data_IF_094113140884
#
_entry.id   IF_094113140884
#
_cell.length_a   1.000
_cell.length_b   1.000
_cell.length_c   1.000
_cell.angle_alpha   90.00
_cell.angle_beta   90.00
_cell.angle_gamma   90.00
#
_symmetry.space_group_name_H-M   'P 1'
#
loop_
_entity.id
_entity.type
_entity.pdbx_description
1 polymer ?
#
# COMPACT_ATOMS: atom_id res chain seq x y z
N UNK A 1 -22.44 54.83 2.18
CA UNK A 1 -23.22 54.15 1.67
C UNK A 1 -22.83 52.56 1.40
N UNK A 2 -23.60 51.42 1.80
CA UNK A 2 -23.24 50.33 1.58
C UNK A 2 -23.26 49.71 0.88
N UNK A 3 -21.93 48.93 0.32
CA UNK A 3 -21.91 48.30 -0.90
C UNK A 3 -22.55 46.67 -0.80
N UNK A 4 -23.42 46.67 -2.19
CA UNK A 4 -23.95 44.92 -1.91
C UNK A 4 -23.14 44.00 -1.98
N UNK A 5 -23.21 43.03 -1.04
CA UNK A 5 -22.99 41.71 -0.86
C UNK A 5 -23.75 41.15 -1.69
N UNK A 6 -22.39 39.88 -3.23
CA UNK A 6 -23.07 39.81 -3.92
C UNK A 6 -23.18 38.29 -3.54
N UNK A 7 -23.97 37.89 -3.62
CA UNK A 7 -24.79 36.35 -3.00
C UNK A 7 -24.19 35.45 -4.27
N UNK A 8 -23.62 34.16 -3.64
CA UNK A 8 -23.29 33.39 -4.41
C UNK A 8 -24.57 32.62 -4.58
N UNK A 9 -24.99 31.86 -5.89
CA UNK A 9 -26.25 31.50 -6.22
C UNK A 9 -25.25 29.86 -6.51
N UNK A 10 -25.92 28.88 -5.74
CA UNK A 10 -24.85 27.63 -5.47
C UNK A 10 -26.36 27.24 -6.82
N UNK A 11 -26.29 26.98 -8.21
CA UNK A 11 -26.89 26.21 -9.01
C UNK A 11 -27.61 24.95 -8.28
N UNK A 12 -28.78 24.45 -8.12
CA UNK A 12 -28.89 23.05 -7.96
C UNK A 12 -28.32 22.64 -8.35
N UNK A 13 -27.12 21.22 -7.97
CA UNK A 13 -26.82 20.13 -9.11
C UNK A 13 -28.04 19.45 -9.46
N UNK A 14 -27.65 18.09 -10.09
CA UNK A 14 -28.67 17.63 -10.77
C UNK A 14 -29.59 17.17 -9.33
N UNK A 15 -30.88 16.82 -9.48
CA UNK A 15 -31.01 16.05 -8.29
C UNK A 15 -30.76 14.62 -7.76
N UNK A 16 -30.14 14.51 -6.67
CA UNK A 16 -29.09 13.13 -6.09
C UNK A 16 -30.93 12.43 -6.15
N UNK A 17 -29.89 11.58 -7.22
CA UNK A 17 -31.39 10.04 -7.14
C UNK A 17 -31.05 9.71 -5.76
N UNK A 18 -32.12 9.56 -5.07
CA UNK A 18 -32.17 9.13 -3.72
C UNK A 18 -31.41 7.86 -3.61
N UNK A 19 -30.45 7.77 -3.22
CA UNK A 19 -29.13 6.45 -3.44
C UNK A 19 -29.87 5.94 -2.07
N UNK A 20 -29.91 4.56 -1.82
CA UNK A 20 -30.35 4.09 -0.69
C UNK A 20 -29.28 4.40 0.05
N UNK A 21 -30.06 4.78 1.93
CA UNK A 21 -29.41 4.96 3.03
C UNK A 21 -28.31 3.36 3.59
N UNK A 22 -27.70 3.34 2.71
CA UNK A 22 -26.78 2.46 3.26
C UNK A 22 -26.20 2.48 5.16
N UNK A 23 -26.60 1.95 5.44
CA UNK A 23 -26.11 2.11 6.96
C UNK A 23 -25.46 1.03 7.45
N UNK A 24 -23.83 1.14 7.67
CA UNK A 24 -23.33 0.32 8.55
C UNK A 24 -22.99 0.17 9.85
N UNK A 25 -22.81 -1.38 9.99
CA UNK A 25 -22.50 -1.15 11.70
C UNK A 25 -22.08 -0.25 12.62
N UNK A 26 -22.79 -0.46 13.39
CA UNK A 26 -21.94 1.12 14.49
C UNK A 26 -20.77 0.86 14.68
N UNK A 27 -19.76 -0.57 15.07
CA UNK A 27 -18.79 -0.89 14.91
C UNK A 27 -17.65 -0.44 13.25
N UNK A 28 -18.46 -0.20 12.22
CA UNK A 28 -17.47 -0.29 11.50
C UNK A 28 -16.35 1.37 11.30
N UNK A 29 -15.36 0.93 10.92
CA UNK A 29 -14.42 1.67 10.99
C UNK A 29 -14.35 2.56 9.58
N UNK A 30 -14.61 4.04 10.10
CA UNK A 30 -14.21 4.60 9.21
C UNK A 30 -12.63 5.57 9.33
N UNK A 31 -12.04 6.28 8.17
CA UNK A 31 -10.43 6.65 8.34
C UNK A 31 -10.34 7.25 7.02
N UNK A 32 -8.76 8.19 7.30
CA UNK A 32 -8.23 8.50 6.19
C UNK A 32 -6.68 8.12 6.37
N UNK A 33 -5.86 8.28 5.37
CA UNK A 33 -4.47 7.37 4.94
C UNK A 33 -4.00 8.48 4.33
N UNK A 34 -2.36 8.61 5.06
CA UNK A 34 -1.32 9.52 4.03
C UNK A 34 0.13 8.49 4.82
N UNK A 35 1.27 8.66 3.97
CA UNK A 35 2.57 8.00 4.01
C UNK A 35 3.64 9.31 4.21
N UNK A 36 4.79 8.97 4.48
CA UNK A 36 5.53 10.23 5.24
C UNK A 36 6.03 10.58 4.06
N UNK A 37 6.89 9.81 2.74
CA UNK A 37 7.63 10.63 1.38
C UNK A 37 6.44 11.09 1.49
N UNK A 38 5.51 11.47 1.21
CA UNK A 38 4.07 11.76 0.27
C UNK A 38 3.83 13.14 0.81
N UNK A 39 3.68 13.27 2.73
CA UNK A 39 3.47 14.15 2.97
C UNK A 39 4.52 14.82 4.08
N UNK A 40 5.01 14.33 4.81
CA UNK A 40 5.81 14.84 5.42
C UNK A 40 7.01 15.86 5.34
N UNK A 41 7.27 15.55 4.42
CA UNK A 41 8.65 16.59 3.94
C UNK A 41 9.76 16.58 5.06
N UNK A 42 10.23 17.71 5.55
CA UNK A 42 11.04 17.90 6.41
C UNK A 42 12.54 16.98 6.10
N UNK A 43 12.94 16.53 5.13
CA UNK A 43 13.56 15.28 4.48
C UNK A 43 14.95 15.45 5.01
N UNK A 44 15.59 16.50 5.34
CA UNK A 44 17.00 16.40 6.07
C UNK A 44 16.71 17.22 7.68
N UNK A 45 15.24 17.39 7.63
CA UNK A 45 15.09 17.67 9.14
C UNK A 45 15.53 16.59 10.81
N UNK A 46 15.57 17.13 11.76
CA UNK A 46 15.81 15.91 12.81
C UNK A 46 16.66 14.82 12.75
N UNK A 47 17.82 14.71 12.14
CA UNK A 47 18.96 13.58 11.83
C UNK A 47 18.06 12.58 10.74
N UNK A 48 17.13 13.11 10.04
CA UNK A 48 16.63 11.71 9.28
C UNK A 48 17.58 11.72 8.30
N UNK A 49 17.82 10.31 8.28
CA UNK A 49 18.51 10.13 6.99
C UNK A 49 17.50 9.84 5.15
N UNK A 50 18.74 10.05 3.99
CA UNK A 50 18.19 9.81 2.96
C UNK A 50 17.33 8.32 2.65
N UNK A 51 16.44 8.54 2.38
CA UNK A 51 15.47 7.29 1.47
C UNK A 51 15.91 7.16 0.08
N UNK A 52 15.74 6.30 -0.42
CA UNK A 52 15.81 5.76 -1.58
C UNK A 52 14.82 6.83 -2.67
N UNK A 53 13.86 7.22 -2.45
CA UNK A 53 13.07 8.51 -2.75
C UNK A 53 13.16 9.78 -2.47
N UNK A 54 14.55 9.96 -1.87
CA UNK A 54 14.75 11.08 -1.69
C UNK A 54 15.73 11.11 -3.09
N UNK A 55 16.78 10.26 -3.46
CA UNK A 55 17.71 10.35 -4.12
C UNK A 55 16.88 10.22 -5.59
N UNK A 56 15.68 8.96 -5.78
CA UNK A 56 15.48 9.47 -7.03
C UNK A 56 14.75 10.87 -7.35
N UNK A 57 14.08 11.43 -6.48
CA UNK A 57 12.89 12.61 -6.35
C UNK A 57 14.24 13.46 -6.87
N UNK A 58 15.75 13.81 -6.71
CA UNK A 58 16.63 14.89 -7.01
C UNK A 58 17.59 14.43 -8.35
N UNK A 59 16.50 12.98 -8.78
CA UNK A 59 17.70 12.51 -10.05
C UNK A 59 16.93 13.45 -11.26
N UNK A 60 17.70 14.22 -11.99
CA UNK A 60 16.71 14.90 -13.43
C UNK A 60 16.03 13.90 -14.21
N UNK A 61 14.76 14.76 -14.51
CA UNK A 61 13.93 13.61 -15.47
C UNK A 61 13.12 12.12 -14.81
N UNK A 62 13.75 11.88 -13.54
CA UNK A 62 12.91 10.71 -12.79
C UNK A 62 11.50 11.29 -12.42
N UNK A 63 10.87 11.96 -12.05
CA UNK A 63 9.94 12.79 -11.53
C UNK A 63 9.53 13.44 -12.75
N UNK A 64 7.93 13.45 -12.95
CA UNK A 64 7.14 14.20 -13.73
C UNK A 64 7.42 15.90 -13.45
N UNK A 65 7.40 16.74 -14.08
CA UNK A 65 8.06 17.90 -13.96
C UNK A 65 9.15 18.64 -13.24
N UNK A 66 10.06 17.59 -12.63
CA UNK A 66 11.20 17.58 -11.84
C UNK A 66 10.55 18.02 -10.34
N UNK A 67 9.65 17.66 -10.26
CA UNK A 67 8.98 17.84 -8.48
C UNK A 67 9.56 16.91 -7.46
N UNK A 68 9.84 17.49 -6.44
CA UNK A 68 10.79 16.83 -5.12
C UNK A 68 9.78 16.66 -3.91
N UNK A 69 9.88 16.31 -3.03
CA UNK A 69 9.04 16.10 -1.71
C UNK A 69 9.59 16.55 -0.64
N UNK A 70 10.43 17.44 -0.72
CA UNK A 70 11.50 17.89 -0.02
C UNK A 70 10.74 18.85 1.30
N UNK A 71 9.38 19.16 1.21
CA UNK A 71 8.40 20.48 1.67
C UNK A 71 7.63 19.32 1.91
N UNK A 72 6.63 18.60 0.28
CA UNK A 72 6.00 17.95 0.25
C UNK A 72 4.20 18.58 0.70
N UNK A 73 3.38 17.98 2.22
CA UNK A 73 2.60 19.38 2.33
C UNK A 73 2.80 19.21 3.69
N UNK A 74 3.94 19.77 4.15
CA UNK A 74 5.13 20.12 5.34
C UNK A 74 3.80 19.00 6.73
N UNK A 75 3.82 18.41 6.23
CA UNK A 75 3.25 17.48 7.58
C UNK A 75 4.27 17.22 8.64
N UNK A 76 5.61 17.62 8.46
CA UNK A 76 6.35 16.99 9.39
C UNK A 76 6.51 18.34 10.83
N UNK A 77 6.35 20.12 10.32
CA UNK A 77 6.11 21.10 10.41
C UNK A 77 4.66 21.46 10.89
N UNK A 78 3.78 20.56 10.58
CA UNK A 78 1.94 20.72 10.75
C UNK A 78 0.97 19.67 11.02
N UNK A 79 2.08 19.09 11.29
CA UNK A 79 1.01 17.67 12.24
C UNK A 79 -0.04 17.88 13.05
N UNK A 80 0.37 19.05 13.85
CA UNK A 80 -0.95 19.56 14.75
C UNK A 80 -1.64 20.08 14.29
N UNK A 81 -1.78 20.68 13.03
CA UNK A 81 -3.01 21.03 12.15
C UNK A 81 -3.94 20.23 11.55
N UNK A 82 -2.93 19.31 11.11
CA UNK A 82 -3.43 17.82 10.07
C UNK A 82 -4.01 17.12 11.45
N UNK A 83 -3.56 16.66 12.81
CA UNK A 83 -4.21 16.12 13.67
C UNK A 83 -5.95 17.17 14.33
N UNK A 84 -5.94 18.15 13.96
CA UNK A 84 -7.00 19.32 14.09
C UNK A 84 -8.20 18.95 13.07
N UNK A 85 -7.48 19.26 11.67
CA UNK A 85 -8.22 18.87 10.57
C UNK A 85 -9.01 17.23 10.55
N UNK A 86 -7.95 15.99 11.21
CA UNK A 86 -8.82 14.79 11.08
C UNK A 86 -9.95 14.80 12.43
N UNK A 87 -9.68 15.64 13.63
CA UNK A 87 -10.38 15.92 14.46
C UNK A 87 -11.62 16.45 14.02
N UNK A 88 -11.82 17.80 13.48
CA UNK A 88 -13.09 17.82 12.73
C UNK A 88 -13.89 17.56 11.69
N UNK A 89 -12.93 16.66 11.41
CA UNK A 89 -13.46 16.15 10.01
C UNK A 89 -14.45 14.53 10.71
N UNK A 90 -14.07 14.06 11.96
CA UNK A 90 -14.93 13.03 12.82
C UNK A 90 -14.62 11.58 12.46
N UNK A 91 -13.42 11.83 12.47
CA UNK A 91 -12.74 10.38 11.56
C UNK A 91 -12.50 9.42 12.95
N UNK A 92 -13.05 8.16 13.33
CA UNK A 92 -12.41 7.65 13.88
C UNK A 92 -10.51 6.92 14.14
N UNK A 93 -10.39 6.78 13.04
CA UNK A 93 -8.76 6.06 12.57
C UNK A 93 -8.40 7.10 11.44
N UNK A 94 -6.65 7.13 11.74
CA UNK A 94 -6.08 8.03 10.78
C UNK A 94 -4.74 6.45 10.66
N UNK A 95 -4.64 5.92 9.51
CA UNK A 95 -3.79 5.74 8.68
C UNK A 95 -2.58 6.60 7.91
N UNK A 96 -1.35 6.55 9.11
CA UNK A 96 -0.26 6.60 8.67
C UNK A 96 0.71 5.62 8.25
N UNK A 97 1.87 6.34 8.01
CA UNK A 97 3.35 5.16 7.84
C UNK A 97 4.38 6.26 8.72
N UNK A 98 5.37 5.49 9.34
CA UNK A 98 6.35 5.86 9.60
C UNK A 98 7.08 5.60 8.48
N UNK A 99 8.57 6.58 8.71
CA UNK A 99 9.71 6.77 7.93
C UNK A 99 10.71 6.19 8.72
N UNK A 100 11.54 5.04 8.04
CA UNK A 100 12.25 4.12 7.94
C UNK A 100 13.36 4.94 8.50
N UNK A 101 13.87 6.06 7.29
CA UNK A 101 15.11 6.28 7.22
C UNK A 101 15.40 8.05 8.07
N UNK A 102 14.21 8.02 9.10
CA UNK A 102 13.63 8.85 10.29
C UNK A 102 13.78 8.12 11.26
N UNK A 103 13.55 7.16 11.64
CA UNK A 103 14.29 6.14 12.98
C UNK A 103 15.60 5.59 12.93
N UNK A 104 15.52 5.45 11.88
CA UNK A 104 17.01 4.56 11.51
C UNK A 104 17.31 4.90 9.92
N UNK A 105 18.54 6.24 10.49
CA UNK A 105 18.97 6.82 9.42
C UNK A 105 20.18 6.19 8.41
N UNK A 106 20.78 4.91 8.87
CA UNK A 106 21.26 4.22 7.88
C UNK A 106 20.47 2.51 7.78
N UNK A 107 19.35 2.61 8.15
CA UNK A 107 18.45 2.00 8.18
C UNK A 107 18.57 0.61 8.89
N UNK A 108 19.82 0.95 9.57
CA UNK A 108 20.19 -0.42 10.85
C UNK A 108 21.05 0.66 11.49
N UNK A 109 21.29 -0.07 13.34
CA UNK A 109 21.98 0.43 14.05
C UNK A 109 21.45 1.34 15.00
N UNK A 110 21.83 3.04 14.94
CA UNK A 110 21.70 3.87 15.47
C UNK A 110 20.49 4.19 15.09
N UNK A 111 19.78 4.28 16.58
CA UNK A 111 18.13 5.00 16.32
C UNK A 111 18.46 6.81 16.78
N UNK A 112 16.89 7.05 15.46
CA UNK A 112 17.17 8.50 15.49
C UNK A 112 16.41 8.71 16.98
N UNK A 113 16.93 9.20 17.71
CA UNK A 113 15.43 9.80 18.63
C UNK A 113 15.07 11.14 18.80
N UNK A 114 15.13 11.80 17.70
CA UNK A 114 14.72 13.20 17.36
C UNK A 114 13.38 12.72 16.73
N UNK A 115 13.54 11.53 15.98
CA UNK A 115 12.69 11.10 14.92
C UNK A 115 11.33 10.11 15.49
N UNK A 116 11.92 9.63 16.50
CA UNK A 116 10.87 8.81 17.43
C UNK A 116 10.13 9.59 18.66
N UNK A 117 10.50 10.67 19.05
CA UNK A 117 9.80 11.82 19.96
C UNK A 117 8.60 12.52 18.30
N UNK A 118 9.20 12.98 17.21
CA UNK A 118 7.74 13.24 16.14
C UNK A 118 6.76 12.28 16.44
N UNK A 119 6.91 11.06 16.11
CA UNK A 119 6.04 10.06 16.31
C UNK A 119 5.31 9.85 17.31
N UNK A 120 5.89 9.54 18.13
CA UNK A 120 5.40 10.08 19.75
C UNK A 120 4.74 11.08 20.09
N UNK A 121 5.10 11.89 19.74
CA UNK A 121 3.98 13.01 19.69
C UNK A 121 2.83 13.32 18.97
N UNK A 122 2.94 12.68 18.11
CA UNK A 122 1.79 12.43 16.73
C UNK A 122 1.37 11.81 17.38
N UNK A 123 1.35 10.51 17.68
CA UNK A 123 0.66 9.37 18.07
C UNK A 123 -0.27 10.17 19.14
N UNK A 124 0.33 10.42 20.41
CA UNK A 124 -0.38 10.82 21.63
C UNK A 124 -1.51 12.14 21.14
N UNK A 125 -1.03 13.10 20.22
CA UNK A 125 -2.06 13.95 19.75
C UNK A 125 -3.34 13.51 19.38
N UNK A 126 -3.38 12.55 18.49
CA UNK A 126 -4.30 11.79 17.52
C UNK A 126 -5.06 11.10 18.80
N UNK A 127 -4.41 10.04 19.64
CA UNK A 127 -5.22 9.54 20.75
C UNK A 127 -5.84 10.84 21.66
N UNK A 128 -5.24 11.84 21.80
CA UNK A 128 -6.13 12.81 22.77
C UNK A 128 -7.26 13.21 22.08
N UNK A 129 -7.34 13.22 20.85
CA UNK A 129 -7.97 13.69 19.50
C UNK A 129 -9.31 12.81 19.91
N UNK A 130 -9.07 11.73 20.28
CA UNK A 130 -9.67 9.87 19.92
C UNK A 130 -9.79 9.40 18.37
N UNK A 131 -8.91 9.92 18.32
CA UNK A 131 -8.42 8.95 16.80
C UNK A 131 -7.40 8.45 16.70
N UNK A 132 -7.67 6.56 16.28
CA UNK A 132 -7.16 5.67 16.41
C UNK A 132 -6.07 5.70 15.38
N UNK A 133 -4.56 5.36 15.76
CA UNK A 133 -3.83 5.11 14.36
C UNK A 133 -3.92 3.81 14.09
N UNK A 134 -3.71 3.53 12.81
CA UNK A 134 -3.09 2.62 11.76
C UNK A 134 -1.76 2.73 11.39
N UNK A 135 -1.07 2.12 11.58
CA UNK A 135 0.79 2.31 11.55
C UNK A 135 1.01 1.47 10.40
N UNK A 136 1.50 2.21 9.00
CA UNK A 136 2.25 1.67 8.22
C UNK A 136 3.77 1.63 8.46
N UNK A 137 4.50 0.61 8.73
CA UNK A 137 6.12 0.16 8.85
C UNK A 137 7.07 0.81 7.89
N UNK A 138 6.53 0.17 6.76
CA UNK A 138 7.33 0.58 5.44
C UNK A 138 6.19 0.71 3.98
N UNK A 139 6.53 2.18 3.41
CA UNK A 139 5.69 2.80 2.53
C UNK A 139 6.54 2.99 1.76
N UNK A 140 7.60 2.39 1.35
CA UNK A 140 8.39 2.19 -0.41
C UNK A 140 9.59 3.46 0.15
N UNK A 141 10.10 4.13 1.44
CA UNK A 141 10.53 4.49 1.80
C UNK A 141 11.84 4.06 1.97
N UNK A 142 12.57 2.85 1.58
CA UNK A 142 13.59 2.08 2.45
C UNK A 142 14.95 3.52 2.37
N UNK A 143 15.81 3.07 3.24
CA UNK A 143 16.84 3.91 3.32
C UNK A 143 17.69 3.53 2.81
N UNK A 144 18.68 4.65 2.01
CA UNK A 144 19.23 4.52 1.16
C UNK A 144 20.61 3.96 1.31
N UNK A 145 21.12 3.73 2.42
CA UNK A 145 22.41 2.89 2.62
C UNK A 145 21.92 1.45 2.73
N UNK A 146 21.13 0.94 2.68
CA UNK A 146 20.18 -0.39 2.42
C UNK A 146 20.26 -0.71 0.93
N UNK A 147 19.97 0.08 0.27
CA UNK A 147 19.97 0.28 -0.98
C UNK A 147 21.04 0.16 -1.55
N UNK A 148 22.02 1.07 -1.49
CA UNK A 148 23.50 0.76 -1.84
C UNK A 148 24.38 -0.19 -1.87
N UNK A 149 24.48 -0.98 -0.32
CA UNK A 149 25.16 -1.27 -0.04
C UNK A 149 24.67 -3.24 0.31
N UNK A 150 23.64 -3.05 0.35
CA UNK A 150 22.83 -4.86 0.11
C UNK A 150 21.79 -4.91 -1.49
N UNK A 151 21.69 -3.95 -2.15
CA UNK A 151 20.65 -4.09 -3.21
C UNK A 151 19.13 -4.21 -3.28
N UNK A 152 19.04 -3.38 -1.58
CA UNK A 152 17.94 -3.23 -1.17
C UNK A 152 16.73 -4.54 -1.21
N UNK A 153 15.31 -4.59 -1.28
CA UNK A 153 14.53 -5.84 -1.14
C UNK A 153 15.26 -6.80 -2.28
N UNK A 154 15.76 -7.11 -3.04
CA UNK A 154 16.89 -8.18 -3.61
C UNK A 154 17.37 -8.94 -2.48
N UNK A 155 18.14 -8.52 -1.69
CA UNK A 155 19.37 -8.70 -0.30
C UNK A 155 18.18 -9.37 0.82
N UNK A 156 18.11 -10.85 1.41
CA UNK A 156 17.14 -11.31 2.55
C UNK A 156 18.21 -10.40 3.73
N UNK A 157 19.45 -9.85 3.93
CA UNK A 157 19.81 -8.52 5.25
C UNK A 157 18.45 -7.77 4.59
N UNK A 158 18.26 -7.18 3.93
CA UNK A 158 16.79 -5.89 4.38
C UNK A 158 15.58 -6.57 4.79
N UNK A 159 15.22 -7.76 4.78
CA UNK A 159 14.50 -8.63 5.59
C UNK A 159 14.69 -8.36 7.11
N UNK A 160 16.21 -8.58 7.68
CA UNK A 160 16.86 -9.00 8.77
C UNK A 160 16.48 -7.39 9.23
N UNK A 161 16.95 -6.65 8.43
CA UNK A 161 17.03 -5.07 8.65
C UNK A 161 15.56 -4.24 9.22
N UNK A 162 14.58 -5.03 8.49
CA UNK A 162 13.04 -4.27 8.67
C UNK A 162 12.58 -5.21 9.81
N UNK A 163 13.06 -6.49 10.00
CA UNK A 163 12.72 -7.10 11.61
C UNK A 163 13.22 -6.30 12.69
N UNK A 164 14.21 -5.74 12.27
CA UNK A 164 14.91 -5.16 13.94
C UNK A 164 14.28 -4.06 14.05
N UNK A 165 14.15 -2.98 12.87
CA UNK A 165 13.83 -1.59 12.38
C UNK A 165 11.91 -1.16 13.14
N UNK A 166 11.32 -2.66 12.73
CA UNK A 166 10.09 -3.75 12.75
C UNK A 166 10.06 -3.30 14.69
N UNK A 167 10.90 -4.26 15.49
CA UNK A 167 10.91 -4.75 16.63
C UNK A 167 10.82 -3.23 17.32
N UNK A 168 11.55 -2.07 16.78
CA UNK A 168 12.12 -1.01 17.65
C UNK A 168 10.85 -0.63 17.95
N UNK A 169 10.05 0.02 16.60
CA UNK A 169 8.65 0.33 16.13
C UNK A 169 7.31 -0.58 17.13
N UNK A 170 7.80 -1.48 17.62
CA UNK A 170 6.47 -2.31 18.55
C UNK A 170 6.78 -1.71 20.52
N UNK A 171 8.44 -1.92 20.15
CA UNK A 171 8.92 -1.80 21.30
C UNK A 171 8.55 -0.13 21.68
N UNK A 172 8.53 0.84 21.00
CA UNK A 172 8.61 2.38 21.10
C UNK A 172 6.86 2.97 20.85
N UNK A 173 6.52 2.39 20.23
CA UNK A 173 5.36 2.33 20.20
C UNK A 173 3.88 1.59 19.86
N UNK A 174 3.69 0.19 20.37
CA UNK A 174 3.46 -0.90 21.04
C UNK A 174 2.42 -0.66 21.99
N UNK A 175 2.79 0.51 22.91
CA UNK A 175 2.03 0.44 24.41
C UNK A 175 0.17 1.85 23.58
N UNK A 176 0.48 2.22 22.69
CA UNK A 176 -0.17 2.98 22.31
C UNK A 176 -1.16 2.48 20.58
N UNK A 177 -0.54 1.84 20.03
CA UNK A 177 -0.77 1.50 18.79
C UNK A 177 -1.07 0.37 18.40
N UNK A 178 -2.09 -0.09 18.12
CA UNK A 178 -3.02 -1.41 18.09
C UNK A 178 -2.91 -2.06 16.88
N UNK A 179 -2.90 -1.23 15.73
CA UNK A 179 -3.53 -1.76 14.54
C UNK A 179 -2.20 -1.58 13.38
N UNK A 180 -1.02 -2.60 12.80
CA UNK A 180 -0.19 -2.60 12.14
C UNK A 180 -0.34 -3.01 10.50
N UNK A 181 0.36 -2.78 9.68
CA UNK A 181 0.38 -2.66 8.60
C UNK A 181 2.10 -2.72 8.42
N UNK A 182 3.03 -3.99 8.04
CA UNK A 182 4.22 -4.00 7.97
C UNK A 182 4.85 -3.63 6.56
N UNK A 183 4.11 -4.36 5.74
CA UNK A 183 4.61 -3.42 4.08
C UNK A 183 2.90 -3.03 3.67
N UNK A 184 3.41 -1.44 2.69
CA UNK A 184 2.24 -1.31 1.76
C UNK A 184 2.38 -1.71 0.45
N UNK A 185 1.73 -2.41 -0.57
CA UNK A 185 1.37 -2.97 -1.85
C UNK A 185 2.94 -3.31 -1.81
N UNK A 186 3.65 -3.98 -1.85
CA UNK A 186 4.85 -5.13 -2.19
C UNK A 186 4.87 -5.60 -3.37
N UNK A 187 3.66 -6.09 -4.08
CA UNK A 187 3.60 -6.12 -5.71
C UNK A 187 3.82 -5.41 -6.32
N UNK A 188 3.39 -4.12 -6.06
CA UNK A 188 3.44 -3.02 -7.15
C UNK A 188 4.89 -2.28 -6.50
N UNK A 189 5.39 -2.06 -5.14
CA UNK A 189 6.78 -1.65 -5.51
C UNK A 189 7.63 -2.64 -5.85
N UNK A 190 7.83 -4.28 -6.10
CA UNK A 190 8.41 -4.82 -6.67
C UNK A 190 8.48 -4.82 -8.28
N UNK A 191 6.83 -4.15 -9.18
CA UNK A 191 6.55 -4.18 -10.34
C UNK A 191 7.34 -2.82 -10.86
N UNK A 192 7.04 -2.07 -10.10
CA UNK A 192 7.59 -0.47 -10.67
C UNK A 192 9.02 -0.37 -10.18
N UNK A 193 9.69 -0.66 -8.99
CA UNK A 193 10.80 -0.75 -8.82
C UNK A 193 11.91 -1.58 -10.07
N UNK A 194 11.36 -2.89 -9.62
CA UNK A 194 12.50 -3.75 -10.33
C UNK A 194 11.90 -4.38 -11.91
N UNK A 195 10.88 -4.10 -12.20
CA UNK A 195 10.78 -4.53 -13.65
C UNK A 195 10.32 -3.25 -14.32
N UNK A 196 9.59 -2.17 -14.23
CA UNK A 196 8.91 -1.42 -15.28
C UNK A 196 10.15 0.02 -14.98
N UNK A 197 11.13 -0.25 -13.84
CA UNK A 197 11.96 0.85 -13.43
C UNK A 197 11.35 2.16 -12.88
N UNK A 198 9.84 2.61 -13.18
CA UNK A 198 8.93 3.67 -13.17
C UNK A 198 9.19 4.49 -11.80
N UNK A 199 9.57 3.52 -10.46
CA UNK A 199 9.56 4.08 -9.20
C UNK A 199 11.31 3.58 -8.72
N UNK A 200 11.99 4.30 -7.77
CA UNK A 200 13.01 3.62 -7.08
C UNK A 200 13.18 2.40 -6.68
N UNK A 201 13.78 1.45 -6.80
CA UNK A 201 15.74 1.85 -7.09
C UNK A 201 15.83 2.30 -9.31
N UNK A 202 14.28 1.89 -9.74
CA UNK A 202 14.61 2.19 -11.33
C UNK A 202 15.37 1.06 -12.14
N UNK A 203 15.16 -0.63 -11.32
CA UNK A 203 15.83 -1.45 -12.24
C UNK A 203 14.81 -2.01 -12.80
N UNK A 204 15.93 -2.07 -14.08
CA UNK A 204 15.16 -2.96 -15.43
C UNK A 204 16.35 -4.11 -16.03
N UNK A 205 17.09 -4.88 -15.19
CA UNK A 205 18.50 -5.76 -15.61
C UNK A 205 17.76 -6.66 -16.11
N UNK A 206 16.97 -7.27 -14.84
CA UNK A 206 16.14 -8.73 -14.96
C UNK A 206 14.65 -8.53 -14.56
N UNK A 207 13.80 -8.17 -15.62
CA UNK A 207 12.60 -7.93 -15.08
C UNK A 207 11.39 -8.83 -14.75
N UNK A 208 12.08 -10.26 -15.54
CA UNK A 208 11.34 -11.20 -15.41
C UNK A 208 11.67 -11.79 -14.10
N UNK A 209 12.25 -11.60 -13.20
CA UNK A 209 13.28 -12.36 -11.75
C UNK A 209 13.35 -11.53 -10.47
N UNK A 210 14.19 -9.94 -10.67
CA UNK A 210 13.62 -9.32 -9.77
C UNK A 210 12.75 -8.80 -8.90
N UNK A 211 11.69 -8.97 -9.97
CA UNK A 211 10.05 -8.13 -8.91
C UNK A 211 10.01 -9.53 -7.56
N UNK A 212 9.91 -10.71 -8.51
CA UNK A 212 9.33 -11.90 -7.59
C UNK A 212 10.08 -12.13 -6.63
N UNK A 213 11.73 -12.22 -7.06
CA UNK A 213 12.95 -12.00 -5.45
C UNK A 213 12.49 -10.97 -4.57
N UNK A 214 12.41 -9.69 -5.07
CA UNK A 214 11.98 -8.28 -3.87
C UNK A 214 10.73 -9.13 -2.97
N UNK A 215 9.65 -9.22 -3.94
CA UNK A 215 8.70 -9.32 -3.39
C UNK A 215 8.39 -10.58 -2.31
N UNK A 216 9.00 -11.84 -2.93
CA UNK A 216 9.75 -12.68 -1.77
C UNK A 216 10.18 -12.49 -0.43
N UNK A 217 11.07 -11.54 -0.54
CA UNK A 217 11.49 -10.84 0.47
C UNK A 217 11.19 -10.32 1.29
N UNK A 218 9.96 -9.66 0.77
CA UNK A 218 8.60 -8.27 1.62
C UNK A 218 8.16 -9.22 1.96
N UNK A 219 8.04 -10.95 1.63
CA UNK A 219 6.89 -11.60 2.43
C UNK A 219 7.59 -12.04 3.56
N UNK A 220 8.43 -12.71 3.01
CA UNK A 220 9.22 -13.20 4.54
C UNK A 220 9.39 -12.13 5.83
N UNK A 221 10.29 -10.83 5.41
CA UNK A 221 9.93 -10.14 6.30
C UNK A 221 9.49 -9.34 7.11
N UNK A 222 7.72 -9.52 6.28
CA UNK A 222 6.19 -9.46 6.69
C UNK A 222 6.20 -10.53 7.92
N UNK A 223 6.46 -11.78 7.48
CA UNK A 223 5.87 -12.98 8.90
C UNK A 223 7.06 -13.31 9.61
N UNK A 224 8.31 -12.72 9.65
CA UNK A 224 8.87 -12.65 10.79
C UNK A 224 8.86 -11.24 11.70
N UNK A 225 7.99 -10.09 11.17
CA UNK A 225 8.19 -9.20 12.01
C UNK A 225 6.62 -9.41 12.63
N UNK A 226 5.92 -10.49 11.93
CA UNK A 226 4.38 -10.77 12.36
C UNK A 226 4.48 -11.40 13.45
N UNK A 227 6.17 -12.68 13.66
CA UNK A 227 5.99 -13.69 14.67
C UNK A 227 6.79 -12.77 15.56
N UNK A 228 7.28 -12.09 15.35
CA UNK A 228 8.33 -11.14 16.34
C UNK A 228 7.31 -10.34 17.12
N UNK A 229 6.39 -9.44 16.75
CA UNK A 229 4.85 -8.74 16.93
C UNK A 229 4.04 -9.83 18.16
N UNK A 230 4.03 -11.21 17.95
CA UNK A 230 3.21 -12.22 18.39
C UNK A 230 3.81 -11.95 19.71
N UNK A 231 5.29 -12.89 19.88
CA UNK A 231 6.49 -13.08 20.97
C UNK A 231 6.53 -11.97 21.60
N UNK A 232 6.71 -10.37 21.47
CA UNK A 232 6.47 -9.49 22.27
C UNK A 232 5.40 -9.48 22.94
N UNK A 233 4.19 -9.30 22.31
CA UNK A 233 2.62 -9.21 22.95
C UNK A 233 2.45 -10.68 23.78
N UNK A 234 2.88 -11.67 23.68
CA UNK A 234 2.32 -12.94 24.30
C UNK A 234 2.26 -12.90 25.86
N UNK A 235 2.32 -12.10 26.70
CA UNK A 235 2.14 -11.87 28.22
C UNK A 235 0.78 -11.11 27.79
N UNK A 236 0.37 -10.28 27.67
CA UNK A 236 -0.36 -9.16 27.29
C UNK A 236 -1.73 -9.95 27.13
N UNK A 237 -2.78 -9.29 27.84
CA UNK A 237 -4.50 -9.73 27.97
C UNK A 237 -4.78 -10.01 26.05
N UNK A 238 -5.54 -10.86 25.70
CA UNK A 238 -5.94 -10.88 23.95
C UNK A 238 -6.47 -9.84 23.23
N UNK A 239 -7.71 -9.12 24.18
CA UNK A 239 -8.46 -7.79 24.09
C UNK A 239 -7.07 -6.62 24.11
N UNK A 240 -6.18 -6.63 24.39
CA UNK A 240 -4.95 -5.61 24.37
C UNK A 240 -3.96 -5.65 23.40
N UNK A 241 -4.12 -7.20 22.68
CA UNK A 241 -2.70 -7.29 21.45
C UNK A 241 -2.74 -6.33 20.42
N UNK A 242 -1.79 -6.06 20.05
CA UNK A 242 -1.95 -5.29 18.41
C UNK A 242 -2.14 -6.25 17.48
N UNK A 243 -2.90 -5.80 16.48
CA UNK A 243 -3.33 -6.67 15.51
C UNK A 243 -2.39 -6.10 14.31
N UNK A 244 -1.68 -7.51 13.52
CA UNK A 244 -0.47 -6.98 12.37
C UNK A 244 -1.07 -7.64 10.96
N UNK A 245 -1.09 -6.73 10.36
CA UNK A 245 -1.15 -6.87 8.39
C UNK A 245 -0.26 -6.69 7.29
N UNK A 246 0.07 -7.84 6.37
CA UNK A 246 0.11 -7.06 4.74
C UNK A 246 -0.53 -5.86 4.01
N UNK A 247 -0.31 -4.80 3.69
CA UNK A 247 -1.16 -3.81 2.71
C UNK A 247 -1.24 -4.70 1.31
N UNK A 248 -2.45 -5.79 0.71
CA UNK A 248 -2.62 -6.20 -0.35
C UNK A 248 -3.12 -4.95 -1.54
N UNK A 249 -2.28 -4.40 -2.94
CA UNK A 249 -3.41 -3.64 -3.53
C UNK A 249 -3.43 -4.83 -5.02
N UNK A 250 -5.19 -4.64 -5.04
CA UNK A 250 -5.56 -5.27 -5.78
C UNK A 250 -6.95 -4.58 -6.67
N UNK A 251 -7.21 -4.97 -7.86
CA UNK A 251 -8.34 -4.31 -8.39
C UNK A 251 -8.96 -5.78 -9.21
N UNK A 252 -10.19 -5.36 -9.00
CA UNK A 252 -11.30 -6.29 -9.76
C UNK A 252 -10.61 -7.22 -11.40
N UNK A 253 -10.64 -7.91 -11.56
CA UNK A 253 -10.14 -8.80 -12.71
C UNK A 253 -11.87 -9.55 -13.80
N UNK A 254 -12.51 -8.91 -14.74
CA UNK A 254 -13.45 -8.93 -14.92
C UNK A 254 -13.40 -9.94 -16.12
N UNK A 255 -13.81 -10.95 -16.69
CA UNK A 255 -14.22 -11.18 -17.89
C UNK A 255 -14.51 -10.80 -18.97
N UNK A 256 -13.82 -10.79 -19.76
CA UNK A 256 -14.01 -9.86 -21.46
C UNK A 256 -15.39 -10.11 -21.97
N UNK A 257 -15.53 -11.74 -22.13
CA UNK A 257 -16.58 -12.25 -22.72
C UNK A 257 -17.04 -13.14 -21.73
N UNK A 258 -18.41 -13.97 -21.66
CA UNK A 258 -18.51 -15.15 -21.14
C UNK A 258 -17.91 -16.42 -21.80
N UNK A 259 -16.90 -16.34 -22.35
CA UNK A 259 -15.89 -17.95 -22.66
C UNK A 259 -15.47 -18.15 -21.70
N UNK A 260 -15.19 -19.54 -21.63
CA UNK A 260 -14.47 -20.17 -20.67
C UNK A 260 -13.19 -19.61 -20.78
N UNK A 261 -12.54 -19.09 -21.85
CA UNK A 261 -10.92 -18.75 -22.56
C UNK A 261 -11.11 -17.49 -21.65
N UNK A 262 -11.87 -16.52 -21.68
CA UNK A 262 -11.99 -15.45 -20.59
C UNK A 262 -11.82 -15.24 -19.42
N UNK A 263 -13.17 -16.10 -18.91
CA UNK A 263 -13.10 -16.85 -17.51
C UNK A 263 -11.88 -17.41 -17.09
N UNK A 264 -10.84 -18.32 -17.40
CA UNK A 264 -9.59 -18.79 -16.78
C UNK A 264 -8.80 -17.90 -16.92
N UNK A 265 -8.60 -16.80 -17.73
CA UNK A 265 -7.58 -15.62 -17.98
C UNK A 265 -8.09 -14.15 -16.55
N UNK A 266 -9.27 -13.94 -16.84
CA UNK A 266 -9.55 -13.64 -15.15
C UNK A 266 -8.81 -14.19 -13.94
N UNK A 267 -9.16 -14.96 -13.77
CA UNK A 267 -8.75 -16.37 -12.67
C UNK A 267 -7.31 -16.71 -12.82
N UNK A 268 -6.71 -16.58 -13.69
CA UNK A 268 -5.32 -16.05 -13.90
C UNK A 268 -4.57 -15.24 -13.50
N UNK A 269 -5.24 -13.94 -13.76
CA UNK A 269 -4.70 -12.50 -13.59
C UNK A 269 -5.39 -12.26 -12.48
N UNK A 270 -6.54 -12.61 -11.30
CA UNK A 270 -6.72 -12.38 -10.11
C UNK A 270 -5.72 -13.35 -9.16
N UNK A 271 -5.15 -14.64 -9.87
CA UNK A 271 -3.97 -15.35 -8.97
C UNK A 271 -2.36 -14.35 -9.02
N UNK A 272 -2.29 -13.42 -10.10
CA UNK A 272 -0.91 -12.62 -10.45
C UNK A 272 -1.18 -10.99 -9.16
N UNK A 273 -2.65 -10.74 -9.16
CA UNK A 273 -2.92 -9.56 -9.16
C UNK A 273 -3.19 -9.15 -7.25
N UNK A 274 -3.77 -10.17 -6.95
CA UNK A 274 -4.00 -10.63 -5.88
C UNK A 274 -3.13 -11.46 -5.05
N UNK A 275 -3.25 -12.81 -5.23
CA UNK A 275 -3.36 -14.41 -4.93
C UNK A 275 -1.16 -13.77 -4.89
N UNK A 276 -0.47 -13.01 -5.35
CA UNK A 276 0.84 -13.23 -5.88
C UNK A 276 0.78 -12.73 -4.27
N UNK A 277 0.43 -11.78 -3.17
CA UNK A 277 0.65 -11.46 -2.08
C UNK A 277 -0.12 -12.58 -0.66
N UNK A 278 -1.15 -12.19 -1.51
CA UNK A 278 -2.56 -12.84 -0.10
C UNK A 278 -2.22 -14.32 -0.29
N UNK A 279 -2.25 -15.17 -1.64
CA UNK A 279 -2.15 -16.89 -1.23
C UNK A 279 -1.17 -16.95 -0.20
N UNK A 280 0.35 -16.88 -0.03
CA UNK A 280 1.01 -17.09 0.71
C UNK A 280 0.66 -16.36 2.51
N UNK A 281 0.17 -16.02 2.36
CA UNK A 281 -0.35 -15.08 3.78
C UNK A 281 -1.20 -16.46 4.37
N UNK A 282 -2.05 -17.00 3.90
CA UNK A 282 -3.29 -18.23 3.99
C UNK A 282 -3.03 -19.61 3.84
N UNK A 283 -1.81 -19.47 2.59
CA UNK A 283 -1.47 -21.57 2.34
C UNK A 283 -0.17 -21.61 2.77
N UNK A 284 0.81 -20.65 2.87
CA UNK A 284 2.31 -20.50 2.73
C UNK A 284 3.24 -21.00 1.86
N UNK A 285 2.03 -20.88 0.18
CA UNK A 285 2.40 -20.90 -0.71
C UNK A 285 2.13 -19.84 -1.57
N UNK A 286 2.24 -19.45 -3.36
CA UNK A 286 2.11 -18.71 -4.19
C UNK A 286 0.83 -19.90 -5.05
N UNK A 287 0.07 -18.78 -5.62
CA UNK A 287 -0.67 -19.86 -6.51
C UNK A 287 -0.29 -20.46 -7.47
N UNK A 288 -0.61 -21.98 -7.51
CA UNK A 288 -0.25 -22.96 -8.56
C UNK A 288 -0.08 -22.16 -10.01
N UNK A 289 -1.26 -20.95 -10.34
CA UNK A 289 -1.02 -20.67 -11.68
C UNK A 289 0.47 -19.93 -12.32
N UNK A 290 0.83 -19.07 -10.64
CA UNK A 290 2.09 -18.78 -11.06
C UNK A 290 3.22 -19.28 -11.22
N UNK A 291 2.69 -20.40 -10.13
CA UNK A 291 4.27 -21.31 -10.37
C UNK A 291 3.98 -21.77 -11.95
N UNK A 292 3.01 -22.80 -12.42
CA UNK A 292 3.03 -23.05 -13.52
C UNK A 292 3.63 -21.96 -14.83
N UNK A 293 3.08 -20.81 -14.54
CA UNK A 293 3.73 -19.76 -15.44
C UNK A 293 5.21 -19.42 -15.63
N UNK A 294 5.67 -19.39 -14.17
CA UNK A 294 7.21 -18.52 -14.05
C UNK A 294 8.06 -19.69 -13.35
N UNK A 295 7.76 -20.76 -13.30
CA UNK A 295 8.99 -21.78 -13.30
C UNK A 295 10.00 -21.52 -11.74
N UNK A 296 11.51 -21.22 -12.21
CA UNK A 296 12.42 -20.87 -11.15
C UNK A 296 12.37 -19.42 -11.30
N UNK A 297 12.11 -18.53 -11.77
CA UNK A 297 11.85 -17.65 -11.87
C UNK A 297 11.15 -16.90 -11.03
N UNK A 298 10.12 -17.68 -9.72
CA UNK A 298 9.43 -17.82 -8.75
C UNK A 298 10.00 -18.14 -7.85
N UNK A 299 11.09 -17.74 -6.86
CA UNK A 299 11.51 -18.64 -5.80
C UNK A 299 10.06 -19.11 -4.80
N UNK A 300 11.11 -20.17 -4.36
CA UNK A 300 10.22 -21.40 -3.48
C UNK A 300 10.37 -20.85 -1.74
N UNK A 301 9.47 -21.00 -0.73
CA UNK A 301 9.54 -21.18 0.56
C UNK A 301 9.78 -22.38 0.71
N UNK A 302 10.92 -22.40 2.09
CA UNK A 302 11.27 -23.91 2.86
C UNK A 302 9.97 -24.19 3.66
N UNK A 303 9.53 -25.01 4.01
CA UNK A 303 8.71 -25.40 4.71
C UNK A 303 8.64 -24.44 6.28
N UNK A 304 9.43 -24.11 6.96
CA UNK A 304 9.57 -23.33 7.70
C UNK A 304 9.36 -21.93 7.44
N UNK A 305 9.85 -21.54 6.16
CA UNK A 305 9.31 -20.27 5.50
C UNK A 305 7.83 -20.36 5.18
N UNK A 306 7.31 -20.84 4.61
CA UNK A 306 5.62 -21.20 4.76
C UNK A 306 4.75 -21.49 5.85
N UNK A 307 5.41 -22.65 6.94
CA UNK A 307 4.89 -22.05 8.04
C UNK A 307 4.66 -20.48 8.66
N UNK A 308 6.03 -19.95 8.76
CA UNK A 308 6.10 -18.56 9.28
C UNK A 308 4.94 -17.97 8.82
N UNK A 309 4.60 -17.78 7.07
CA UNK A 309 3.64 -17.14 5.94
C UNK A 309 2.10 -17.59 6.87
N UNK A 310 1.63 -18.89 6.55
CA UNK A 310 0.50 -19.08 7.31
C UNK A 310 -0.10 -18.13 8.37
N UNK A 311 -1.11 -17.72 8.21
CA UNK A 311 -2.34 -16.51 9.43
C UNK A 311 -0.92 -15.81 9.57
N UNK A 312 0.18 -15.73 9.32
CA UNK A 312 0.93 -14.08 9.57
C UNK A 312 0.56 -12.46 9.18
N UNK A 313 -0.85 -12.46 9.25
CA UNK A 313 -2.15 -11.39 8.89
C UNK A 313 -2.99 -11.75 9.88
N UNK A 314 -3.59 -11.17 10.90
CA UNK A 314 -4.77 -10.79 11.16
C UNK A 314 -5.93 -10.42 10.95
N UNK A 315 -6.20 -9.64 10.12
CA UNK A 315 -7.06 -9.58 9.31
C UNK A 315 -6.90 -8.86 7.50
N UNK A 316 -7.28 -8.87 6.54
CA UNK A 316 -6.96 -8.73 5.40
C UNK A 316 -7.28 -7.23 5.01
N UNK A 317 -5.98 -6.28 4.69
CA UNK A 317 -5.66 -5.03 4.51
C UNK A 317 -5.79 -4.46 2.98
N UNK A 318 -6.93 -4.25 2.85
CA UNK A 318 -7.00 -4.08 1.05
C UNK A 318 -6.74 -2.57 0.89
N UNK A 319 -6.19 -2.23 -0.89
CA UNK A 319 -6.21 -1.02 -1.13
C UNK A 319 -7.02 -1.55 -2.37
N UNK A 320 -7.69 -0.69 -3.00
CA UNK A 320 -8.26 -0.89 -4.39
C UNK A 320 -8.80 0.61 -4.76
N UNK A 321 -8.57 0.57 -6.04
CA UNK A 321 -8.97 1.86 -7.13
C UNK A 321 -9.76 1.92 -8.04
N UNK A 322 -9.46 0.74 -8.92
CA UNK A 322 -10.28 0.45 -10.26
C UNK A 322 -10.64 -1.18 -10.54
N UNK A 323 -11.47 -0.98 -11.69
CA UNK A 323 -11.80 -2.65 -12.32
C UNK A 323 -11.53 -2.59 -13.38
N UNK A 324 -10.78 -3.56 -13.96
CA UNK A 324 -10.27 -3.85 -15.26
C UNK A 324 -11.07 -5.24 -15.75
N UNK A 325 -11.24 -5.00 -17.10
CA UNK A 325 -10.87 -6.36 -18.06
C UNK A 325 -10.21 -7.14 -18.84
N UNK A 326 -9.98 -8.31 -18.55
CA UNK A 326 -9.37 -9.16 -19.02
C UNK A 326 -9.67 -10.33 -20.18
N UNK A 327 -9.04 -10.88 -20.97
CA UNK A 327 -9.59 -11.76 -21.92
C UNK A 327 -8.17 -12.10 -22.34
N UNK A 328 -8.18 -13.81 -22.74
CA UNK A 328 -7.12 -14.85 -23.29
C UNK A 328 -6.29 -13.91 -24.42
N UNK A 329 -5.31 -13.79 -24.65
CA UNK A 329 -4.59 -13.38 -25.87
C UNK A 329 -5.11 -14.35 -26.73
N UNK A 330 -5.20 -12.88 -28.23
CA UNK A 330 -5.92 -13.92 -29.44
C UNK A 330 -5.11 -13.12 -30.82
N UNK A 331 -5.43 -13.67 -32.05
CA UNK A 331 -5.02 -12.90 -33.47
C UNK A 331 -5.80 -11.20 -32.94
N UNK A 332 -6.61 -11.12 -32.27
CA UNK A 332 -7.05 -9.74 -32.60
C UNK A 332 -6.08 -8.59 -31.23
N UNK A 333 -6.17 -9.31 -30.34
CA UNK A 333 -5.04 -9.23 -28.91
C UNK A 333 -4.01 -9.97 -28.24
N UNK A 334 -2.70 -10.00 -29.38
CA UNK A 334 -1.53 -10.78 -29.13
C UNK A 334 -0.90 -10.50 -28.02
N UNK A 335 -0.71 -11.89 -27.76
CA UNK A 335 0.66 -11.79 -25.87
C UNK A 335 1.26 -10.29 -26.13
N UNK A 336 1.87 -10.37 -25.13
CA UNK A 336 2.83 -9.35 -24.71
C UNK A 336 3.53 -9.77 -24.82
N UNK A 337 5.20 -9.05 -25.20
CA UNK A 337 6.34 -9.63 -25.60
C UNK A 337 6.87 -10.43 -24.42
N UNK A 338 7.44 -11.68 -24.84
CA UNK A 338 7.73 -12.25 -23.64
C UNK A 338 9.13 -11.67 -22.66
N UNK A 339 10.02 -10.71 -22.87
CA UNK A 339 10.91 -9.73 -21.92
C UNK A 339 10.03 -8.83 -21.28
N UNK A 340 8.19 -9.01 -21.45
CA UNK A 340 7.74 -7.57 -20.54
C UNK A 340 7.12 -8.93 -19.27
N UNK A 341 7.44 -8.14 -18.12
CA UNK A 341 6.92 -8.49 -16.75
C UNK A 341 5.75 -9.02 -16.55
N UNK A 342 4.51 -8.71 -17.77
CA UNK A 342 2.79 -9.03 -17.41
C UNK A 342 3.04 -10.23 -18.61
N UNK A 343 3.92 -10.14 -19.58
CA UNK A 343 3.47 -11.38 -19.98
C UNK A 343 3.38 -12.89 -19.58
N UNK A 344 3.85 -13.17 -18.41
CA UNK A 344 3.87 -14.07 -17.70
C UNK A 344 2.46 -14.68 -16.82
N UNK A 345 1.56 -13.59 -17.14
CA UNK A 345 -0.21 -13.46 -16.22
C UNK A 345 -0.68 -14.41 -17.61
N UNK A 346 -0.28 -13.89 -18.96
CA UNK A 346 -0.97 -14.74 -19.74
C UNK A 346 -2.04 -14.12 -20.55
N UNK A 347 -2.16 -12.94 -20.05
CA UNK A 347 -3.97 -12.02 -20.48
C UNK A 347 -3.52 -10.51 -21.20
N UNK A 348 -4.97 -10.08 -21.73
CA UNK A 348 -4.69 -9.06 -22.21
C UNK A 348 -5.96 -8.18 -21.36
N UNK A 349 -5.26 -6.91 -20.91
CA UNK A 349 -6.30 -6.14 -20.18
C UNK A 349 -6.75 -5.09 -20.99
N UNK A 350 -7.95 -4.78 -20.31
CA UNK A 350 -8.93 -3.96 -21.38
C UNK A 350 -9.46 -3.19 -20.35
N UNK A 351 -10.07 -1.57 -20.75
CA UNK A 351 -10.76 -1.06 -19.96
C UNK A 351 -12.05 -1.40 -19.80
N UNK A 352 -12.79 -1.24 -18.88
CA UNK A 352 -14.24 -1.64 -18.17
C UNK A 352 -15.07 -0.93 -19.48
N UNK A 353 -16.25 -1.51 -19.98
CA UNK A 353 -16.95 -1.30 -21.04
C UNK A 353 -18.06 0.11 -20.22
N UNK A 354 -18.00 1.11 -20.74
CA UNK A 354 -18.55 2.08 -20.74
C UNK A 354 -18.10 3.03 -19.46
N UNK A 355 -17.04 2.72 -18.44
CA UNK A 355 -16.29 3.16 -16.91
C UNK A 355 -16.05 4.65 -17.61
N UNK A 356 -16.27 5.45 -16.75
CA UNK A 356 -15.67 6.85 -16.64
C UNK A 356 -14.69 6.76 -16.58
N UNK A 357 -13.27 7.37 -16.80
CA UNK A 357 -11.92 7.92 -16.64
C UNK A 357 -11.79 8.98 -15.33
N UNK A 358 -10.82 8.60 -14.09
CA UNK A 358 -10.42 9.50 -13.62
C UNK A 358 -9.35 10.54 -14.37
N UNK A 359 -8.57 11.21 -13.03
CA UNK A 359 -7.63 12.20 -13.61
C UNK A 359 -6.19 11.44 -14.47
N UNK A 360 -6.09 10.42 -13.88
CA UNK A 360 -5.25 9.56 -14.14
C UNK A 360 -5.14 8.25 -15.55
N UNK A 361 -6.81 8.62 -16.14
CA UNK A 361 -7.28 7.73 -16.99
C UNK A 361 -7.83 6.29 -16.20
N UNK A 362 -8.07 6.12 -15.20
CA UNK A 362 -8.17 4.86 -14.29
C UNK A 362 -9.65 4.72 -14.56
N UNK A 363 -10.16 3.83 -14.84
CA UNK A 363 -11.48 3.09 -14.91
C UNK A 363 -12.32 3.75 -13.55
N UNK A 364 -13.16 4.16 -13.34
CA UNK A 364 -14.58 4.10 -12.29
C UNK A 364 -15.43 3.09 -12.36
N UNK A 365 -15.23 2.18 -11.82
CA UNK A 365 -15.87 1.15 -12.03
C UNK A 365 -16.79 0.22 -11.05
N UNK A 366 -17.03 0.63 -9.65
CA UNK A 366 -17.11 0.82 -8.03
C UNK A 366 -17.91 -0.96 -7.83
N UNK A 367 -18.35 -1.70 -8.60
CA UNK A 367 -18.36 -3.22 -8.63
C UNK A 367 -17.42 -4.10 -8.44
N UNK A 368 -16.66 -3.66 -8.89
CA UNK A 368 -15.41 -4.94 -9.06
C UNK A 368 -15.29 -4.72 -7.30
N UNK A 369 -15.28 -3.47 -6.97
CA UNK A 369 -14.93 -3.01 -4.81
C UNK A 369 -15.76 -4.55 -4.38
N UNK A 370 -17.41 -4.82 -4.51
CA UNK A 370 -18.21 -6.10 -4.20
C UNK A 370 -17.72 -7.16 -5.00
N UNK A 371 -17.33 -7.62 -5.86
CA UNK A 371 -16.90 -9.02 -6.17
C UNK A 371 -15.30 -9.18 -5.57
N UNK A 372 -14.59 -8.52 -5.43
CA UNK A 372 -13.52 -8.70 -4.88
C UNK A 372 -13.48 -8.62 -3.36
N UNK A 373 -14.39 -8.43 -2.76
CA UNK A 373 -14.19 -8.34 -1.66
C UNK A 373 -15.06 -9.82 -1.42
N UNK A 374 -15.81 -9.73 -2.28
CA UNK A 374 -16.98 -11.12 -1.94
C UNK A 374 -15.60 -12.76 -2.19
N UNK A 375 -15.04 -12.30 -3.41
CA UNK A 375 -13.72 -13.27 -3.40
C UNK A 375 -12.85 -13.55 -2.67
N UNK A 376 -12.33 -11.84 -1.79
CA UNK A 376 -11.40 -12.60 -0.77
C UNK A 376 -12.08 -13.67 0.40
N UNK A 377 -13.17 -12.86 0.40
CA UNK A 377 -13.90 -13.58 1.81
C UNK A 377 -14.32 -15.24 1.53
N UNK A 378 -14.68 -15.39 0.36
CA UNK A 378 -14.87 -16.87 -0.51
C UNK A 378 -13.26 -17.48 -0.43
N UNK A 379 -12.36 -16.92 -0.93
CA UNK A 379 -11.30 -17.89 -0.77
C UNK A 379 -10.14 -17.62 0.52
N UNK A 380 -10.00 -16.56 1.08
CA UNK A 380 -9.29 -16.51 2.15
C UNK A 380 -9.70 -16.96 3.50
N UNK A 381 -11.14 -16.41 3.98
CA UNK A 381 -11.58 -16.61 4.69
C UNK A 381 -11.21 -15.72 6.17
N UNK A 382 -10.65 -14.37 5.97
CA UNK A 382 -10.19 -13.51 6.63
C UNK A 382 -10.59 -13.70 7.94
N UNK A 383 -9.98 -14.36 9.34
CA UNK A 383 -10.68 -14.14 10.53
C UNK A 383 -11.25 -12.61 11.27
N UNK A 384 -9.95 -11.95 10.95
CA UNK A 384 -9.91 -10.00 11.49
C UNK A 384 -10.87 -9.82 10.45
N UNK A 385 -11.86 -10.52 9.61
CA UNK A 385 -12.29 -9.49 8.46
C UNK A 385 -11.28 -8.86 7.51
N UNK A 386 -11.57 -7.74 6.31
CA UNK A 386 -11.77 -7.09 5.29
C UNK A 386 -11.51 -5.48 5.77
N UNK A 387 -10.49 -4.92 5.93
CA UNK A 387 -10.17 -3.42 5.74
C UNK A 387 -9.78 -2.96 4.70
N UNK A 388 -10.50 -2.02 3.89
CA UNK A 388 -10.13 -0.90 3.33
C UNK A 388 -9.35 -0.15 3.75
N UNK A 389 -7.78 -0.52 3.44
CA UNK A 389 -6.94 0.52 3.94
C UNK A 389 -6.55 1.61 2.70
N UNK A 390 -6.75 1.70 1.14
CA UNK A 390 -7.01 2.55 0.38
C UNK A 390 -8.14 2.46 0.04
N UNK A 391 -8.59 3.32 -0.70
CA UNK A 391 -9.87 4.00 -1.89
C UNK A 391 -9.93 5.20 -2.13
N UNK A 392 -10.30 5.52 -3.26
CA UNK A 392 -10.17 6.65 -3.55
C UNK A 392 -9.73 7.10 -5.09
N UNK A 393 -9.78 9.07 -5.12
CA UNK A 393 -9.03 8.81 -6.59
C UNK A 393 -8.95 9.89 -6.99
N UNK A 394 -7.74 10.71 -7.33
CA UNK A 394 -6.90 12.43 -7.88
C UNK A 394 -8.44 12.76 -8.62
N UNK A 395 -8.48 14.23 -8.18
CA UNK A 395 -8.82 15.10 -8.52
C UNK A 395 -7.83 15.71 -9.45
N UNK A 396 -8.24 16.34 -10.59
CA UNK A 396 -7.27 17.46 -11.30
C UNK A 396 -7.39 18.82 -10.31
N UNK A 397 -5.57 19.35 -10.23
CA UNK A 397 -5.81 20.55 -9.35
C UNK A 397 -6.26 21.40 -10.78
N UNK A 398 -7.46 21.90 -10.56
CA UNK A 398 -8.21 23.18 -11.08
C UNK A 398 -7.55 24.63 -10.22
N UNK A 399 -6.53 25.31 -11.07
CA UNK A 399 -5.84 26.55 -10.45
C UNK A 399 -6.97 27.63 -9.99
N UNK A 400 -7.96 27.27 -9.08
CA UNK A 400 -8.80 28.29 -8.81
C UNK A 400 -8.95 28.14 -7.44
N UNK A 401 -8.51 27.26 -6.52
CA UNK A 401 -8.54 27.18 -5.24
C UNK A 401 -7.11 27.02 -4.45
N UNK A 402 -6.33 27.42 -5.37
CA UNK A 402 -5.40 28.17 -4.26
C UNK A 402 -4.55 29.56 -5.03
N UNK A 403 -5.14 30.77 -4.34
CA UNK A 403 -5.08 32.13 -4.15
C UNK A 403 -4.36 32.13 -2.49
N UNK A 404 -3.87 32.81 -2.31
CA UNK A 404 -2.69 32.82 -0.74
C UNK A 404 -3.90 33.41 -0.12
#
# INVERSE_FOLDING_TARGET
>A
ARRPRLGLSVLPGPPRSRMPEYKFPPAFAWGTGSSAYQTEGGWQSGGRGLSIWDAWSHTPGRVAGGAVADAAADHFGRWRDDVRLLHRMGVPYYRLSLSWARIMPAGVGAVNEDGIRFYSELIDSLLRHGIRPVVTLYHWDLPLPLQLEHDGWLSPRTAAAFVAYASLCFERFGGRVLHWLTLHAPAQHAVNGYARGEHPPGRTVAPTREPYLAAHNMLLAHALAAARLRKMQAARPTDQRALISLGVHADWREALSGSEADADAAQRSMAFTLGWMAAPLYTGAYPPAMRAALGDALPSFTAEQAALLRNSSDFFALQHYSTLMVSRPNATFPPLPETSFYAAEGVRWHSTRGARKNSLGWDIAPFGLYKLLKHIDETYQPRGGIVITESGWPCSATSSHLQP
#
